data_IF_407947895868
#
_entry.id   IF_407947895868
#
_cell.length_a   1.000
_cell.length_b   1.000
_cell.length_c   1.000
_cell.angle_alpha   90.00
_cell.angle_beta   90.00
_cell.angle_gamma   90.00
#
_symmetry.space_group_name_H-M   'P 1'
#
loop_
_entity.id
_entity.type
_entity.pdbx_description
1 polymer ?
#
# COMPACT_ATOMS: atom_id res chain seq x y z
N UNK A 1 8.37 14.92 -9.50
CA UNK A 1 8.09 13.94 -10.52
C UNK A 1 6.66 13.98 -10.86
N UNK A 2 6.90 13.29 -12.74
CA UNK A 2 5.23 13.23 -13.12
C UNK A 2 5.61 11.76 -13.89
N UNK A 3 4.54 10.74 -13.22
CA UNK A 3 4.64 9.69 -13.94
C UNK A 3 3.26 9.51 -14.75
N UNK A 4 2.77 8.39 -15.51
CA UNK A 4 1.77 8.13 -16.53
C UNK A 4 1.69 6.21 -15.78
N UNK A 5 0.88 5.95 -15.25
CA UNK A 5 0.30 4.59 -14.59
C UNK A 5 -0.37 4.03 -15.46
N UNK A 6 -0.18 2.88 -15.58
CA UNK A 6 -1.02 1.73 -16.43
C UNK A 6 -1.01 0.82 -15.72
N UNK A 7 -2.51 0.38 -15.13
CA UNK A 7 -2.37 -0.97 -14.14
C UNK A 7 -3.56 -1.44 -15.00
N UNK A 8 -3.19 -3.06 -15.73
CA UNK A 8 -4.05 -3.86 -16.37
C UNK A 8 -4.29 -5.31 -15.43
N UNK A 9 -5.52 -5.47 -14.98
CA UNK A 9 -5.78 -6.99 -14.39
C UNK A 9 -6.13 -7.65 -15.51
N UNK A 10 -6.21 -9.06 -15.59
CA UNK A 10 -6.71 -9.85 -16.67
C UNK A 10 -7.52 -11.10 -15.47
N UNK A 11 -8.66 -11.10 -15.75
CA UNK A 11 -8.82 -12.73 -14.94
C UNK A 11 -9.59 -13.24 -15.83
N UNK A 12 -9.22 -14.99 -15.98
CA UNK A 12 -10.28 -15.79 -16.92
C UNK A 12 -10.20 -16.79 -16.25
N UNK A 13 -11.92 -17.60 -16.01
CA UNK A 13 -12.23 -18.48 -15.23
C UNK A 13 -12.07 -19.73 -16.20
N UNK A 14 -12.17 -20.69 -15.88
CA UNK A 14 -12.58 -22.24 -16.25
C UNK A 14 -13.83 -22.42 -16.93
N UNK A 15 -14.80 -22.18 -16.18
CA UNK A 15 -16.28 -21.92 -16.73
C UNK A 15 -16.54 -20.91 -16.53
N UNK A 16 -17.83 -20.20 -17.35
CA UNK A 16 -18.48 -19.07 -17.00
C UNK A 16 -19.35 -18.49 -15.72
N UNK A 17 -18.34 -17.01 -15.10
CA UNK A 17 -18.67 -16.85 -14.10
C UNK A 17 -20.07 -15.69 -14.57
N UNK A 18 -21.31 -16.16 -13.53
CA UNK A 18 -22.12 -15.28 -13.91
C UNK A 18 -22.71 -14.31 -13.33
N UNK A 19 -22.42 -14.30 -11.82
CA UNK A 19 -22.27 -12.99 -11.46
C UNK A 19 -20.97 -12.76 -10.85
N UNK A 20 -20.98 -10.94 -10.70
CA UNK A 20 -19.66 -10.55 -9.64
C UNK A 20 -20.18 -9.45 -9.12
N UNK A 21 -19.49 -8.87 -7.79
CA UNK A 21 -19.40 -7.97 -7.37
C UNK A 21 -18.32 -7.19 -7.02
N UNK A 22 -17.31 -6.43 -7.27
CA UNK A 22 -16.04 -6.16 -7.12
C UNK A 22 -16.04 -4.59 -6.51
N UNK A 23 -14.99 -4.45 -5.54
CA UNK A 23 -14.61 -3.49 -5.35
C UNK A 23 -13.26 -3.01 -5.56
N UNK A 24 -13.12 -2.04 -6.48
CA UNK A 24 -11.64 -2.02 -6.80
C UNK A 24 -11.26 -0.91 -6.29
N UNK A 25 -9.37 -0.35 -6.11
CA UNK A 25 -9.29 0.28 -5.41
C UNK A 25 -7.98 1.18 -6.21
N UNK A 26 -8.00 1.23 -6.97
CA UNK A 26 -7.09 1.52 -8.26
C UNK A 26 -6.70 3.12 -8.67
N UNK A 27 -7.98 3.97 -8.02
CA UNK A 27 -7.83 5.36 -8.07
C UNK A 27 -7.04 5.52 -7.36
N UNK A 28 -5.73 6.59 -7.29
CA UNK A 28 -5.51 7.21 -5.76
C UNK A 28 -6.15 8.18 -5.37
N UNK A 29 -6.46 8.32 -3.91
CA UNK A 29 -6.53 9.09 -2.65
C UNK A 29 -6.03 10.37 -3.07
N UNK A 30 -6.82 11.39 -2.80
CA UNK A 30 -5.93 12.66 -2.26
C UNK A 30 -5.03 12.90 -1.43
N UNK A 31 -3.59 13.03 -1.46
CA UNK A 31 -3.07 12.73 -0.67
C UNK A 31 -2.01 14.17 -0.94
N UNK A 32 -1.43 14.59 0.43
CA UNK A 32 -0.21 15.82 0.78
C UNK A 32 0.47 15.52 -0.41
N UNK A 33 0.98 16.82 -0.83
CA UNK A 33 2.54 16.35 -1.85
C UNK A 33 2.10 15.43 -3.17
N UNK A 34 0.81 15.01 -2.98
CA UNK A 34 0.42 14.10 -4.18
C UNK A 34 -0.65 14.78 -5.47
N UNK A 35 -0.62 14.92 -6.66
CA UNK A 35 -1.75 15.35 -7.48
C UNK A 35 -2.32 14.33 -8.58
N UNK A 36 -2.96 14.05 -8.59
CA UNK A 36 -3.65 13.10 -9.63
C UNK A 36 -4.44 13.43 -11.21
N UNK A 37 -4.23 13.29 -12.12
CA UNK A 37 -5.27 13.52 -13.62
C UNK A 37 -4.99 12.53 -14.63
N UNK A 38 -6.50 12.99 -15.59
CA UNK A 38 -6.69 11.91 -16.63
C UNK A 38 -6.43 10.58 -16.34
N UNK A 39 -7.63 10.72 -15.48
CA UNK A 39 -8.14 9.24 -14.63
C UNK A 39 -9.09 8.73 -15.11
N UNK A 40 -8.59 7.25 -15.89
CA UNK A 40 -9.90 6.44 -16.28
C UNK A 40 -10.07 5.09 -16.10
N UNK A 41 -11.15 4.53 -16.33
CA UNK A 41 -10.61 3.19 -15.52
C UNK A 41 -12.36 2.32 -16.96
N UNK A 42 -11.19 1.29 -17.53
CA UNK A 42 -11.74 0.60 -18.42
C UNK A 42 -11.87 -0.58 -17.90
N UNK A 43 -13.61 -1.33 -18.53
CA UNK A 43 -13.77 -2.56 -17.89
C UNK A 43 -14.66 -3.28 -18.94
N UNK A 44 -13.83 -4.68 -19.49
CA UNK A 44 -14.06 -5.09 -20.53
C UNK A 44 -14.31 -7.25 -19.83
N UNK A 45 -15.83 -7.59 -20.34
CA UNK A 45 -16.90 -6.50 -20.95
C UNK A 45 -17.47 -5.47 -19.93
N UNK A 46 -18.46 -4.90 -20.68
CA UNK A 46 -18.81 -3.40 -19.70
C UNK A 46 -20.16 -4.15 -18.38
N UNK A 47 -19.44 -3.73 -17.40
CA UNK A 47 -20.22 -3.98 -16.10
C UNK A 47 -21.62 -3.27 -16.13
N UNK A 48 -22.43 -4.22 -15.36
CA UNK A 48 -23.95 -3.69 -15.73
C UNK A 48 -24.57 -2.57 -14.63
N UNK A 49 -23.31 -2.91 -13.84
CA UNK A 49 -23.00 -1.13 -12.96
C UNK A 49 -22.01 -0.74 -11.98
N UNK A 50 -21.59 0.38 -12.40
CA UNK A 50 -20.15 0.70 -11.53
C UNK A 50 -20.44 2.24 -10.95
N UNK A 51 -20.50 2.17 -9.83
CA UNK A 51 -20.37 3.28 -8.66
C UNK A 51 -19.16 3.56 -8.28
N UNK A 52 -18.90 4.69 -8.54
CA UNK A 52 -17.13 5.21 -7.37
C UNK A 52 -16.97 6.49 -6.59
N UNK A 53 -16.73 6.23 -5.39
CA UNK A 53 -16.81 7.17 -4.38
C UNK A 53 -15.61 7.05 -3.43
N UNK A 54 -15.27 8.18 -2.78
CA UNK A 54 -14.64 8.05 -1.61
C UNK A 54 -14.98 6.89 -0.53
N UNK A 55 -13.56 6.16 0.24
CA UNK A 55 -14.35 5.09 1.29
C UNK A 55 -14.00 5.72 2.79
N UNK A 56 -13.82 5.00 3.34
CA UNK A 56 -14.15 5.59 4.42
C UNK A 56 -12.40 5.73 5.33
N UNK A 57 -11.48 5.50 4.74
CA UNK A 57 -10.30 6.01 4.89
C UNK A 57 -9.66 6.48 3.26
N UNK A 58 -8.35 7.23 3.70
CA UNK A 58 -7.81 7.81 2.04
C UNK A 58 -7.97 6.86 1.39
N UNK A 59 -9.16 6.49 0.64
CA UNK A 59 -9.20 5.09 -0.15
C UNK A 59 -10.40 5.65 -1.40
N UNK A 60 -10.38 5.51 -2.15
CA UNK A 60 -11.21 5.41 -3.51
C UNK A 60 -11.87 4.43 -4.20
N UNK A 61 -13.02 4.21 -4.27
CA UNK A 61 -13.79 2.96 -4.04
C UNK A 61 -14.04 3.05 -5.70
N UNK A 62 -14.38 1.65 -6.34
CA UNK A 62 -15.29 1.60 -7.89
C UNK A 62 -16.17 0.53 -7.19
N UNK A 63 -17.38 0.55 -7.28
CA UNK A 63 -18.12 -0.96 -6.92
C UNK A 63 -18.05 -1.32 -8.21
N UNK A 64 -18.14 -2.53 -8.86
CA UNK A 64 -18.59 -2.88 -10.08
C UNK A 64 -19.18 -4.23 -10.49
N UNK A 65 -20.62 -4.19 -10.81
CA UNK A 65 -21.50 -5.47 -10.98
C UNK A 65 -21.32 -6.12 -12.20
N UNK A 66 -21.14 -7.26 -12.09
CA UNK A 66 -21.30 -7.95 -13.79
C UNK A 66 -22.59 -9.33 -13.13
N UNK A 67 -23.64 -9.14 -14.21
CA UNK A 67 -24.51 -10.01 -14.54
C UNK A 67 -24.77 -10.65 -15.95
N UNK A 68 -23.29 -10.82 -16.56
CA UNK A 68 -23.93 -11.51 -17.15
C UNK A 68 -22.87 -12.34 -17.54
N UNK A 69 -22.85 -14.06 -18.31
CA UNK A 69 -22.27 -15.07 -17.88
C UNK A 69 -20.77 -14.65 -19.01
N UNK A 70 -19.38 -14.32 -18.24
CA UNK A 70 -18.30 -14.08 -18.97
C UNK A 70 -17.08 -15.28 -18.64
N UNK A 71 -16.15 -15.47 -18.66
CA UNK A 71 -14.96 -16.03 -19.36
C UNK A 71 -13.70 -15.54 -18.80
N UNK A 72 -13.98 -13.84 -19.25
CA UNK A 72 -12.81 -13.47 -18.85
C UNK A 72 -13.28 -11.89 -18.94
N UNK A 73 -13.06 -11.10 -17.68
CA UNK A 73 -12.80 -10.00 -17.01
C UNK A 73 -11.41 -8.94 -17.39
N UNK A 74 -11.53 -8.22 -18.14
CA UNK A 74 -10.10 -7.36 -17.97
C UNK A 74 -10.53 -5.87 -17.42
N UNK A 75 -10.13 -5.52 -16.43
CA UNK A 75 -9.67 -4.32 -15.88
C UNK A 75 -9.03 -3.67 -16.27
N UNK A 76 -8.86 -2.04 -16.31
CA UNK A 76 -7.60 -1.24 -16.99
C UNK A 76 -7.77 0.54 -16.52
N UNK A 77 -6.73 0.69 -15.09
CA UNK A 77 -6.86 1.83 -14.80
C UNK A 77 -5.63 2.46 -15.32
N UNK A 78 -5.78 4.27 -15.77
CA UNK A 78 -4.86 4.65 -16.29
C UNK A 78 -4.78 6.07 -15.68
N UNK A 79 -3.66 6.73 -15.44
CA UNK A 79 -3.66 7.89 -14.98
C UNK A 79 -1.95 8.67 -14.73
N UNK A 80 -2.17 10.25 -14.80
CA UNK A 80 -1.25 10.63 -14.87
C UNK A 80 -1.01 11.42 -13.62
N UNK A 81 0.05 11.07 -12.43
CA UNK A 81 0.51 11.46 -11.41
C UNK A 81 1.47 12.02 -11.33
N UNK A 82 1.34 13.14 -10.28
CA UNK A 82 2.61 14.04 -10.15
C UNK A 82 2.43 14.01 -8.31
N UNK A 83 4.07 14.02 -7.88
CA UNK A 83 4.64 13.25 -6.84
C UNK A 83 5.71 14.62 -6.37
N UNK A 84 5.26 15.66 -5.24
CA UNK A 84 6.49 16.27 -4.75
C UNK A 84 6.66 15.85 -3.53
N UNK A 85 7.94 15.71 -3.42
CA UNK A 85 8.58 15.60 -2.04
C UNK A 85 9.82 15.86 -2.24
N UNK A 86 10.37 16.22 -1.30
CA UNK A 86 12.05 16.50 -0.52
C UNK A 86 12.15 15.52 -0.12
N UNK A 87 13.73 14.93 -0.19
CA UNK A 87 14.06 14.25 0.82
C UNK A 87 13.53 14.27 2.52
N UNK A 88 12.65 12.91 2.82
CA UNK A 88 12.50 13.63 4.39
C UNK A 88 13.46 12.72 5.45
N UNK A 89 14.13 13.04 5.93
CA UNK A 89 15.22 12.69 6.74
C UNK A 89 14.53 12.83 8.39
N UNK A 90 15.60 12.01 9.29
CA UNK A 90 15.56 12.13 10.57
C UNK A 90 16.28 13.25 10.86
N UNK A 91 15.20 14.37 11.61
CA UNK A 91 16.25 15.58 12.16
C UNK A 91 16.37 15.09 13.69
N UNK A 92 17.37 16.16 14.50
CA UNK A 92 17.43 16.05 16.03
C UNK A 92 16.43 16.75 16.73
N UNK A 93 15.49 17.98 16.53
CA UNK A 93 14.54 17.75 17.28
C UNK A 93 13.04 17.55 16.83
N UNK A 94 13.11 16.04 15.88
CA UNK A 94 12.24 15.37 16.29
C UNK A 94 11.30 14.74 17.25
N UNK A 95 10.15 14.62 17.70
CA UNK A 95 9.55 14.39 18.42
C UNK A 95 10.34 12.93 19.19
N UNK A 96 10.00 12.74 20.36
CA UNK A 96 9.82 11.37 20.78
C UNK A 96 8.94 10.46 20.63
N UNK A 97 9.15 9.25 20.50
CA UNK A 97 7.94 8.52 20.49
C UNK A 97 7.06 8.30 21.35
N UNK A 98 7.03 8.67 22.72
CA UNK A 98 6.12 8.73 24.05
C UNK A 98 5.48 10.10 23.54
N UNK A 99 6.33 11.29 23.04
CA UNK A 99 5.33 13.06 23.13
C UNK A 99 4.41 12.18 21.73
N UNK A 100 4.51 11.55 21.02
CA UNK A 100 3.45 11.25 19.76
C UNK A 100 2.70 10.12 19.95
N UNK A 101 2.82 9.44 21.09
CA UNK A 101 2.01 8.40 21.34
C UNK A 101 0.72 8.76 21.93
N UNK A 102 1.51 10.05 23.11
CA UNK A 102 0.50 10.54 23.82
C UNK A 102 -0.33 11.68 23.15
N UNK A 103 0.23 12.52 22.28
CA UNK A 103 -0.42 13.12 21.39
C UNK A 103 -1.52 12.69 19.88
N UNK A 104 -1.47 11.44 19.91
CA UNK A 104 -1.95 10.57 19.27
C UNK A 104 -3.17 10.12 20.25
N UNK A 105 -3.36 10.09 20.51
CA UNK A 105 -4.46 9.66 22.05
C UNK A 105 -5.21 11.48 22.68
N UNK A 106 -4.45 12.18 22.48
CA UNK A 106 -5.04 13.13 22.80
C UNK A 106 -5.97 13.93 21.89
N UNK A 107 -5.62 13.13 20.11
CA UNK A 107 -5.95 14.04 19.15
C UNK A 107 -7.38 13.84 19.05
N UNK A 108 -8.25 14.88 18.04
CA UNK A 108 -10.05 14.59 18.87
C UNK A 108 -10.20 15.15 16.99
N UNK A 109 -9.16 14.71 16.30
CA UNK A 109 -10.12 14.87 14.71
C UNK A 109 -10.68 13.04 13.82
N UNK A 110 -11.65 13.08 13.63
CA UNK A 110 -11.93 12.34 13.06
C UNK A 110 -12.17 11.46 11.32
N UNK A 111 -11.52 13.09 10.63
CA UNK A 111 -11.26 12.87 9.60
C UNK A 111 -10.65 11.12 9.27
N UNK A 112 -10.89 10.74 7.42
CA UNK A 112 -10.04 9.40 6.93
C UNK A 112 -8.57 9.39 7.39
N UNK A 113 -7.92 10.37 7.32
CA UNK A 113 -6.64 10.31 7.85
C UNK A 113 -6.30 10.53 9.46
N UNK A 114 -7.60 10.36 10.30
CA UNK A 114 -7.27 10.74 11.73
C UNK A 114 -6.59 9.88 12.28
N UNK A 115 -4.89 10.39 13.12
CA UNK A 115 -4.21 9.01 14.17
C UNK A 115 -4.81 8.18 14.61
N UNK A 116 -6.14 8.22 15.57
CA UNK A 116 -6.42 7.27 16.21
C UNK A 116 -6.96 6.38 15.45
N UNK A 117 -7.71 6.15 14.29
CA UNK A 117 -7.60 5.40 13.44
C UNK A 117 -7.18 4.18 13.25
N UNK A 118 -5.48 4.22 13.65
CA UNK A 118 -4.67 3.31 13.13
C UNK A 118 -3.71 3.41 14.63
N UNK A 119 -4.22 3.53 15.75
CA UNK A 119 -3.88 3.02 16.88
C UNK A 119 -3.78 1.42 17.01
N UNK A 120 -5.11 0.53 16.50
CA UNK A 120 -5.23 -0.80 17.77
C UNK A 120 -5.38 -1.63 16.36
N UNK A 121 -5.62 -2.98 17.02
CA UNK A 121 -5.32 -3.91 15.97
C UNK A 121 -6.28 -3.51 14.79
N UNK A 122 -6.16 -4.28 14.18
CA UNK A 122 -7.32 -4.69 12.85
C UNK A 122 -7.22 -6.26 12.26
N UNK A 123 -8.18 -6.46 11.25
CA UNK A 123 -8.36 -7.97 11.21
C UNK A 123 -6.91 -9.02 10.31
N UNK A 124 -5.94 -7.54 9.48
CA UNK A 124 -4.80 -8.86 9.28
C UNK A 124 -3.59 -8.23 10.02
N UNK A 125 -3.73 -7.08 11.09
CA UNK A 125 -2.60 -6.40 11.69
C UNK A 125 -2.72 -7.03 12.73
N UNK A 126 -3.36 -7.71 13.76
CA UNK A 126 -3.25 -8.44 15.07
C UNK A 126 -2.17 -8.01 15.84
N UNK A 127 -2.31 -7.58 17.25
CA UNK A 127 -0.99 -6.67 18.37
C UNK A 127 -0.42 -8.42 18.66
N UNK A 128 0.40 -8.50 17.70
CA UNK A 128 1.60 -9.67 18.16
C UNK A 128 2.55 -9.70 19.59
N UNK A 129 2.67 -10.09 20.84
CA UNK A 129 3.49 -10.07 21.95
C UNK A 129 4.68 -10.12 21.33
N UNK A 130 5.24 -11.31 20.14
CA UNK A 130 6.57 -11.97 19.83
C UNK A 130 7.26 -10.85 18.93
N UNK A 131 6.29 -9.79 18.42
CA UNK A 131 6.92 -8.61 17.61
C UNK A 131 6.82 -7.75 18.69
N UNK A 132 6.48 -7.68 19.24
CA UNK A 132 7.18 -6.45 20.93
C UNK A 132 8.24 -6.70 21.35
N UNK A 133 7.93 -8.55 21.34
CA UNK A 133 9.55 -8.96 21.64
C UNK A 133 10.55 -8.80 21.37
N UNK A 134 10.81 -8.71 19.91
CA UNK A 134 11.72 -8.90 18.88
C UNK A 134 12.07 -7.12 18.63
N UNK A 135 11.00 -6.37 18.57
CA UNK A 135 11.57 -5.32 18.78
C UNK A 135 12.33 -4.55 20.01
N UNK A 136 12.14 -5.06 21.22
CA UNK A 136 12.78 -4.89 22.78
C UNK A 136 12.72 -3.01 22.29
N UNK A 137 13.46 -2.32 23.04
CA UNK A 137 14.17 -1.13 23.39
C UNK A 137 14.03 -0.66 21.87
N UNK A 138 14.06 -1.02 20.66
CA UNK A 138 14.08 -0.30 19.11
C UNK A 138 13.25 0.67 19.17
N UNK A 139 11.95 0.86 19.51
CA UNK A 139 10.86 1.83 19.82
C UNK A 139 10.70 1.65 21.57
N UNK A 140 11.73 2.62 21.83
CA UNK A 140 11.75 2.90 23.74
C UNK A 140 11.42 4.58 23.53
N UNK A 141 10.56 4.74 24.72
CA UNK A 141 9.90 6.43 24.54
C UNK A 141 10.22 7.41 24.43
N UNK A 142 11.44 7.16 24.72
CA UNK A 142 12.49 8.57 24.56
C UNK A 142 13.30 8.34 23.39
N UNK A 143 13.30 7.89 22.25
CA UNK A 143 13.75 7.75 20.79
C UNK A 143 13.43 8.64 20.27
N UNK A 144 13.73 9.54 19.22
CA UNK A 144 13.34 10.18 18.35
C UNK A 144 12.51 9.13 17.13
N UNK A 145 11.23 9.50 16.81
CA UNK A 145 10.59 8.60 16.22
C UNK A 145 10.74 8.52 14.82
N UNK A 146 11.31 9.73 14.10
CA UNK A 146 11.72 9.36 12.56
C UNK A 146 13.04 8.20 12.43
N UNK A 147 13.96 8.99 13.36
CA UNK A 147 15.14 7.73 13.32
C UNK A 147 14.81 6.66 13.31
N UNK A 148 13.89 6.24 14.66
CA UNK A 148 13.81 4.92 15.35
C UNK A 148 13.00 3.73 14.16
N UNK A 149 11.87 4.59 13.38
CA UNK A 149 11.31 4.28 12.69
C UNK A 149 11.95 3.87 10.98
N UNK A 150 12.82 4.40 10.97
CA UNK A 150 13.63 4.17 9.81
C UNK A 150 14.71 2.69 10.20
N UNK A 151 14.85 2.88 11.62
CA UNK A 151 15.81 1.61 12.14
C UNK A 151 15.39 0.45 12.14
N UNK A 152 13.65 0.34 12.39
CA UNK A 152 12.91 -0.69 11.97
C UNK A 152 12.81 -1.17 10.70
N UNK A 153 12.68 0.08 9.52
CA UNK A 153 12.50 -0.41 8.54
C UNK A 153 13.93 -1.37 7.66
N UNK A 154 14.93 -0.41 8.36
CA UNK A 154 16.20 -1.33 8.11
C UNK A 154 16.34 -2.62 8.66
N UNK A 155 15.67 -2.93 9.47
CA UNK A 155 15.97 -4.14 10.78
C UNK A 155 14.89 -5.05 9.75
N UNK A 156 14.13 -5.06 9.39
CA UNK A 156 13.24 -5.76 8.75
C UNK A 156 13.66 -6.15 7.27
N UNK A 157 14.41 -5.71 6.77
CA UNK A 157 15.12 -5.50 5.47
C UNK A 157 16.40 -6.27 5.78
N UNK A 158 16.98 -6.37 6.63
CA UNK A 158 18.13 -6.88 6.91
C UNK A 158 17.52 -8.28 7.14
N UNK A 159 16.74 -8.45 8.22
CA UNK A 159 16.18 -9.92 9.16
C UNK A 159 15.33 -10.66 8.44
N UNK A 160 14.28 -10.26 7.22
CA UNK A 160 13.53 -10.77 6.79
C UNK A 160 13.82 -11.09 4.80
N UNK A 161 13.92 -12.12 4.30
CA UNK A 161 13.97 -12.28 3.17
C UNK A 161 12.86 -12.38 1.85
N UNK A 162 12.78 -11.24 1.24
CA UNK A 162 11.83 -11.01 0.12
C UNK A 162 11.96 -12.02 -0.51
N UNK A 163 10.94 -13.20 -0.60
CA UNK A 163 10.51 -14.10 -1.47
C UNK A 163 8.66 -13.98 -1.99
N UNK A 164 8.98 -14.09 -3.51
CA UNK A 164 8.29 -13.61 -4.29
C UNK A 164 7.26 -14.72 -4.83
N UNK A 165 5.81 -15.52 -4.42
CA UNK A 165 4.89 -16.35 -3.86
C UNK A 165 5.67 -17.41 -2.86
N UNK A 166 5.93 -17.22 -1.89
CA UNK A 166 6.29 -17.91 -0.54
C UNK A 166 5.09 -17.50 0.58
N UNK A 167 4.11 -16.25 0.25
CA UNK A 167 3.08 -16.00 0.79
C UNK A 167 2.01 -15.22 -0.01
N UNK A 168 0.63 -15.14 0.43
CA UNK A 168 -0.52 -14.63 -0.78
C UNK A 168 -1.06 -13.51 0.43
N UNK A 169 -1.89 -13.18 -0.21
CA UNK A 169 -2.93 -12.49 0.09
C UNK A 169 -3.58 -12.28 1.88
N UNK A 170 -3.76 -13.69 1.98
CA UNK A 170 -4.47 -14.49 2.75
C UNK A 170 -3.25 -14.64 4.48
N UNK A 171 -2.24 -15.04 4.04
CA UNK A 171 -1.04 -15.11 5.17
C UNK A 171 -1.32 -14.41 6.02
N UNK A 172 -1.49 -15.06 7.53
CA UNK A 172 -1.61 -14.16 8.71
C UNK A 172 0.35 -13.56 8.85
N UNK A 173 0.36 -12.52 9.51
CA UNK A 173 1.31 -12.03 9.89
C UNK A 173 2.16 -12.54 10.80
N UNK A 174 1.79 -13.80 11.76
CA UNK A 174 2.32 -14.61 12.30
C UNK A 174 3.32 -15.31 11.78
N UNK A 175 2.58 -15.75 11.04
CA UNK A 175 3.31 -16.63 9.74
C UNK A 175 4.14 -16.19 9.09
N UNK A 176 4.37 -15.49 8.70
CA UNK A 176 5.39 -14.89 7.69
C UNK A 176 6.45 -13.78 8.95
N UNK A 177 6.13 -13.41 9.77
CA UNK A 177 6.59 -13.15 10.82
C UNK A 177 7.93 -14.35 11.83
N UNK A 178 7.28 -15.08 11.86
CA UNK A 178 7.90 -16.57 12.20
C UNK A 178 8.66 -17.15 11.22
N UNK A 179 8.51 -17.25 9.83
CA UNK A 179 9.19 -17.44 8.85
C UNK A 179 9.92 -16.64 8.64
N UNK A 180 9.98 -15.38 8.56
CA UNK A 180 11.15 -14.53 8.21
C UNK A 180 12.13 -13.99 7.24
N UNK A 181 10.62 -14.58 6.04
CA UNK A 181 10.54 -14.17 4.56
C UNK A 181 8.86 -13.98 4.48
N UNK A 182 8.69 -13.66 3.01
CA UNK A 182 7.28 -12.68 2.67
C UNK A 182 7.79 -11.62 1.55
N UNK A 183 7.12 -10.94 1.25
CA UNK A 183 6.72 -10.18 0.24
C UNK A 183 6.03 -8.44 1.09
N UNK A 184 6.40 -7.29 0.25
CA UNK A 184 5.83 -6.03 0.66
C UNK A 184 4.77 -5.86 1.49
N UNK A 185 3.68 -6.64 1.34
CA UNK A 185 2.68 -6.79 1.95
C UNK A 185 2.57 -7.21 3.61
N UNK A 186 3.72 -8.67 3.88
CA UNK A 186 3.70 -9.11 4.90
C UNK A 186 4.90 -8.08 5.95
N UNK A 187 5.96 -7.87 5.42
CA UNK A 187 7.06 -6.69 5.71
C UNK A 187 6.19 -5.40 6.41
N UNK A 188 5.48 -4.82 5.64
CA UNK A 188 4.42 -4.00 5.88
C UNK A 188 3.60 -4.14 6.87
N UNK A 189 3.04 -4.90 7.10
CA UNK A 189 1.84 -5.92 8.02
C UNK A 189 2.97 -5.65 9.63
N UNK A 190 4.10 -6.48 9.38
CA UNK A 190 5.17 -6.43 11.09
C UNK A 190 5.61 -5.35 11.14
N UNK A 191 5.86 -4.21 10.58
CA UNK A 191 5.85 -3.02 10.77
C UNK A 191 5.05 -2.44 11.75
N UNK A 192 3.67 -2.40 10.98
CA UNK A 192 2.71 -1.57 11.26
C UNK A 192 2.15 -2.05 12.65
N UNK A 193 2.39 -3.82 13.13
CA UNK A 193 2.31 -4.35 14.40
C UNK A 193 2.89 -4.00 15.13
N UNK A 194 4.13 -3.77 14.60
CA UNK A 194 5.47 -3.28 15.46
C UNK A 194 5.22 -1.94 16.27
N UNK A 195 4.86 -1.06 15.33
CA UNK A 195 4.71 0.55 15.84
C UNK A 195 3.50 0.62 16.54
N UNK A 196 2.57 -0.25 16.28
CA UNK A 196 0.97 0.43 17.15
C UNK A 196 1.37 -0.60 18.26
N UNK A 197 1.76 -1.12 18.55
CA UNK A 197 2.22 -2.01 19.82
C UNK A 197 3.11 -1.59 20.71
N UNK A 198 3.74 -0.22 21.05
CA UNK A 198 4.64 1.03 20.86
C UNK A 198 3.42 2.51 20.70
N UNK A 199 2.24 2.17 20.80
CA UNK A 199 1.37 3.18 20.61
C UNK A 199 1.15 4.58 19.55
N UNK A 200 2.17 3.89 18.40
CA UNK A 200 2.04 4.61 17.48
C UNK A 200 0.96 4.35 16.67
N UNK A 201 0.09 5.32 15.69
CA UNK A 201 -0.44 5.47 14.69
C UNK A 201 0.14 4.88 12.86
N UNK A 202 -0.11 3.55 12.97
CA UNK A 202 0.75 3.64 11.90
C UNK A 202 -0.78 2.62 10.61
N UNK A 203 -0.20 3.08 9.97
CA UNK A 203 -1.30 2.66 8.15
C UNK A 203 -0.83 1.93 7.38
N UNK A 204 -1.36 0.98 6.75
CA UNK A 204 -1.05 0.37 5.58
C UNK A 204 -1.19 0.80 4.67
N UNK A 205 -0.52 1.34 3.41
CA UNK A 205 -0.65 2.00 2.43
C UNK A 205 -0.24 0.76 1.22
N UNK A 206 -1.39 0.83 0.21
CA UNK A 206 -1.24 0.51 -0.84
C UNK A 206 -0.74 1.50 -2.19
N UNK A 207 0.07 1.29 -2.90
CA UNK A 207 0.13 2.17 -4.10
C UNK A 207 1.48 1.57 -5.35
N UNK A 208 2.09 1.95 -5.87
CA UNK A 208 3.27 1.60 -6.98
C UNK A 208 4.33 2.21 -6.31
N UNK A 209 5.36 1.61 -6.71
CA UNK A 209 6.96 1.70 -6.68
C UNK A 209 7.41 1.75 -8.22
N UNK A 210 8.35 3.02 -8.42
CA UNK A 210 8.97 2.98 -9.58
C UNK A 210 9.79 1.82 -9.63
N UNK A 211 10.23 1.35 -10.70
CA UNK A 211 11.16 0.14 -10.56
C UNK A 211 12.44 0.77 -11.35
N UNK A 212 13.22 0.65 -11.19
CA UNK A 212 14.75 1.22 -12.64
C UNK A 212 15.35 -0.48 -13.22
N UNK A 213 15.43 -0.39 -14.65
CA UNK A 213 15.94 -1.21 -15.02
C UNK A 213 17.49 -2.13 -14.40
N UNK A 214 18.02 -2.75 -14.72
CA UNK A 214 19.32 -2.63 -14.88
C UNK A 214 20.46 -1.69 -15.60
N UNK A 215 21.43 -1.56 -15.41
CA UNK A 215 22.10 -0.98 -15.79
C UNK A 215 22.14 -1.24 -17.55
N UNK A 216 21.83 -0.04 -18.56
CA UNK A 216 22.34 -0.81 -20.13
C UNK A 216 20.76 -1.98 -20.16
N UNK A 217 20.14 -2.18 -20.11
CA UNK A 217 19.29 -3.14 -20.09
C UNK A 217 17.93 -1.97 -21.00
N UNK A 218 17.02 -2.07 -21.40
CA UNK A 218 15.54 -1.68 -21.60
C UNK A 218 14.33 -1.74 -20.28
N UNK A 219 13.44 -1.32 -20.21
CA UNK A 219 12.61 -1.40 -19.33
C UNK A 219 11.64 -2.28 -19.86
N UNK A 220 11.40 -3.56 -19.43
CA UNK A 220 10.17 -4.18 -19.65
C UNK A 220 9.00 -3.65 -19.34
N UNK A 221 8.14 -3.57 -20.44
CA UNK A 221 6.63 -3.09 -19.61
C UNK A 221 6.03 -4.14 -19.50
N UNK A 222 5.26 -3.20 -18.51
CA UNK A 222 3.82 -4.42 -17.27
C UNK A 222 5.26 -5.12 -16.31
N UNK A 223 6.05 -4.71 -15.84
CA UNK A 223 7.21 -5.24 -14.98
C UNK A 223 7.04 -4.65 -13.77
N UNK A 224 6.02 -3.40 -13.77
CA UNK A 224 6.35 -2.59 -12.23
C UNK A 224 5.31 -3.36 -11.90
N UNK A 225 5.51 -3.53 -10.07
CA UNK A 225 4.80 -4.04 -8.98
C UNK A 225 3.70 -2.71 -8.11
N UNK A 226 2.54 -3.51 -7.75
CA UNK A 226 2.00 -2.84 -7.00
C UNK A 226 3.14 -3.23 -5.81
N UNK A 227 2.75 -1.93 -4.81
CA UNK A 227 4.05 -1.97 -3.59
C UNK A 227 3.58 -1.61 -2.24
N UNK A 228 3.75 -2.03 -1.24
CA UNK A 228 3.22 -2.12 0.00
C UNK A 228 4.40 -1.27 1.02
N UNK A 229 3.91 -0.30 1.89
CA UNK A 229 4.19 0.42 2.85
C UNK A 229 3.63 1.09 3.70
N UNK A 230 4.69 1.49 4.70
CA UNK A 230 4.18 1.81 6.02
C UNK A 230 3.69 3.67 6.14
N UNK A 231 2.55 4.11 6.42
CA UNK A 231 2.70 5.77 6.82
C UNK A 231 2.53 5.76 8.27
N UNK A 232 3.59 6.46 9.05
CA UNK A 232 3.55 6.60 10.39
C UNK A 232 3.31 8.12 10.60
N UNK A 233 2.22 8.31 11.61
CA UNK A 233 2.02 9.56 12.01
C UNK A 233 3.08 10.25 13.10
N UNK A 234 4.08 11.08 13.29
CA UNK A 234 5.23 11.63 13.75
C UNK A 234 5.24 12.81 14.02
N UNK A 235 3.51 12.97 15.29
CA UNK A 235 3.16 14.06 15.43
C UNK A 235 2.58 15.12 14.34
N UNK A 236 2.12 16.16 15.56
CA UNK A 236 1.50 17.64 14.35
C UNK A 236 2.51 18.59 13.29
N UNK A 237 3.44 18.18 13.84
CA UNK A 237 4.61 18.80 13.15
C UNK A 237 4.84 18.21 12.01
N UNK A 238 5.47 17.09 12.33
CA UNK A 238 6.19 16.05 10.87
C UNK A 238 5.02 15.57 10.14
N UNK A 239 3.76 15.61 10.76
CA UNK A 239 2.39 14.73 9.67
C UNK A 239 2.95 13.38 10.04
N UNK A 240 2.26 12.49 8.92
CA UNK A 240 2.23 11.09 8.12
C UNK A 240 3.76 11.28 7.36
N UNK A 241 4.72 10.63 7.67
CA UNK A 241 5.82 9.99 7.47
C UNK A 241 5.54 8.73 6.56
N UNK A 242 6.42 8.19 5.30
CA UNK A 242 6.36 6.43 4.96
C UNK A 242 7.17 6.40 5.08
N UNK A 243 7.34 4.86 5.41
CA UNK A 243 8.47 4.17 5.62
C UNK A 243 8.67 2.61 4.85
N UNK A 244 8.93 2.23 4.13
CA UNK A 244 9.09 1.15 3.31
C UNK A 244 10.21 -0.10 3.69
N UNK A 245 9.58 -0.93 4.73
CA UNK A 245 10.24 -1.88 5.54
C UNK A 245 10.93 -2.96 3.89
N UNK A 246 10.29 -3.05 3.02
CA UNK A 246 10.92 -3.97 2.06
C UNK A 246 12.12 -3.58 1.83
N UNK A 247 12.13 -1.86 1.29
CA UNK A 247 13.58 -1.51 0.84
C UNK A 247 14.40 -0.81 2.12
N UNK A 248 13.97 -0.74 3.07
CA UNK A 248 14.67 0.07 3.91
C UNK A 248 14.55 1.63 4.21
N UNK A 249 13.79 2.11 3.63
CA UNK A 249 13.98 3.71 3.36
C UNK A 249 12.96 4.18 4.14
N UNK A 250 13.45 5.80 4.20
CA UNK A 250 11.37 6.71 4.00
C UNK A 250 11.29 6.81 2.86
N UNK A 251 10.01 6.77 2.52
CA UNK A 251 9.68 6.83 1.19
C UNK A 251 9.76 8.04 0.02
N UNK A 252 9.91 8.48 -0.54
CA UNK A 252 10.48 9.21 -1.93
C UNK A 252 9.43 9.42 -2.91
N UNK A 253 10.24 10.04 -3.98
CA UNK A 253 8.98 10.22 -5.04
C UNK A 253 8.82 9.90 -6.00
N UNK A 254 9.78 8.36 -6.08
CA UNK A 254 9.38 6.73 -6.57
C UNK A 254 8.02 6.06 -6.01
N UNK A 255 7.71 6.20 -4.91
CA UNK A 255 6.24 5.82 -4.10
C UNK A 255 5.32 6.56 -4.17
N UNK A 256 4.24 5.92 -5.44
CA UNK A 256 3.04 6.84 -5.79
C UNK A 256 1.71 5.84 -4.80
N UNK A 257 1.58 6.91 -3.82
CA UNK A 257 0.57 6.48 -2.96
C UNK A 257 -0.99 6.41 -3.75
N UNK A 258 -1.64 5.36 -3.54
CA UNK A 258 -2.76 5.08 -4.03
C UNK A 258 -4.13 4.77 -2.81
N UNK A 259 -4.14 4.08 -1.63
CA UNK A 259 -4.86 4.47 -0.59
C UNK A 259 -3.85 4.12 0.19
N UNK A 260 -4.68 4.30 1.85
CA UNK A 260 -4.17 4.16 3.28
C UNK A 260 -5.17 3.66 3.88
N UNK A 261 -5.10 2.24 4.83
CA UNK A 261 -6.00 2.04 5.96
C UNK A 261 -5.22 1.33 7.15
N UNK A 262 -6.52 0.42 7.70
CA UNK A 262 -5.81 0.08 8.72
C UNK A 262 -4.87 -1.23 8.23
N UNK A 263 -5.27 -1.56 7.47
CA UNK A 263 -4.18 -3.04 7.39
C UNK A 263 -4.89 -3.30 5.35
N UNK A 264 -4.31 -4.25 4.63
CA UNK A 264 -4.12 -4.56 3.41
C UNK A 264 -6.11 -5.29 3.10
N UNK A 265 -6.95 -4.93 4.04
CA UNK A 265 -8.21 -5.42 3.89
C UNK A 265 -9.07 -3.80 3.77
N UNK A 266 -8.80 -3.27 3.75
CA UNK A 266 -9.09 -1.58 3.81
C UNK A 266 -8.70 -1.44 2.84
N UNK A 267 -7.48 -1.62 2.12
CA UNK A 267 -6.97 -1.08 0.56
C UNK A 267 -6.33 -2.25 -0.62
N UNK A 268 -7.27 -3.65 -0.14
CA UNK A 268 -6.47 -4.20 -1.23
C UNK A 268 -7.14 -3.59 -2.77
N UNK A 269 -6.42 -3.83 -4.05
CA UNK A 269 -6.88 -3.42 -5.17
C UNK A 269 -7.63 -4.09 -5.65
N UNK A 270 -8.12 -5.02 -5.10
CA UNK A 270 -9.92 -5.73 -5.65
C UNK A 270 -9.41 -6.54 -4.99
N UNK A 271 -11.25 -6.64 -4.16
CA UNK A 271 -11.89 -7.73 -3.62
C UNK A 271 -13.28 -8.07 -4.24
N UNK A 272 -13.97 -9.18 -3.80
CA UNK A 272 -15.40 -9.09 -4.28
C UNK A 272 -15.47 -10.91 -4.22
N UNK A 273 -16.87 -10.86 -4.32
CA UNK A 273 -17.68 -12.09 -4.48
C UNK A 273 -18.08 -12.50 -6.51
N UNK A 274 -17.65 -13.39 -6.90
CA UNK A 274 -18.09 -13.97 -7.39
C UNK A 274 -19.21 -15.57 -7.52
N UNK A 275 -19.98 -15.71 -8.65
CA UNK A 275 -20.79 -17.06 -8.68
C UNK A 275 -20.76 -17.38 -9.46
N UNK A 276 -20.37 -19.06 -9.72
CA UNK A 276 -20.04 -19.71 -11.02
C UNK A 276 -17.90 -19.54 -11.56
N UNK A 277 -17.80 -19.93 -11.87
CA UNK A 277 -15.55 -19.37 -12.45
C UNK A 277 -15.44 -20.66 -12.31
N UNK A 278 -15.42 -21.58 -11.71
CA UNK A 278 -14.72 -22.56 -11.09
C UNK A 278 -13.36 -22.33 -10.74
N UNK A 279 -11.63 -22.50 -11.35
CA UNK A 279 -11.09 -22.07 -11.32
C UNK A 279 -10.72 -20.95 -12.16
N UNK A 280 -9.79 -20.08 -10.98
CA UNK A 280 -9.48 -18.64 -12.26
C UNK A 280 -8.10 -18.62 -12.15
N UNK A 281 -7.67 -17.60 -13.13
CA UNK A 281 -6.36 -17.05 -12.80
C UNK A 281 -6.30 -15.86 -13.18
N UNK A 282 -5.20 -15.00 -12.29
CA UNK A 282 -5.01 -13.62 -12.88
C UNK A 282 -3.67 -13.59 -12.89
N UNK A 283 -3.79 -12.62 -14.10
CA UNK A 283 -2.92 -11.83 -14.63
C UNK A 283 -2.47 -10.17 -14.48
N UNK A 284 -1.75 -9.58 -13.81
CA UNK A 284 -1.40 -8.11 -13.42
C UNK A 284 -0.07 -8.13 -14.07
N UNK A 285 0.01 -6.80 -14.70
CA UNK A 285 0.56 -5.79 -15.17
C UNK A 285 0.36 -4.59 -15.41
N UNK A 286 1.56 -3.97 -14.61
CA UNK A 286 1.98 -2.57 -14.09
C UNK A 286 2.82 -1.91 -14.82
N UNK A 287 2.58 -0.44 -15.28
CA UNK A 287 3.56 0.12 -15.93
C UNK A 287 3.98 1.85 -15.21
N UNK A 288 5.08 2.50 -14.81
CA UNK A 288 5.15 3.62 -13.90
C UNK A 288 6.28 4.40 -14.51
N UNK A 289 5.84 5.18 -15.50
CA UNK A 289 6.64 5.27 -17.13
C UNK A 289 6.77 6.88 -16.52
N UNK A 290 7.93 7.55 -16.13
CA UNK A 290 7.95 8.99 -15.71
C UNK A 290 7.82 9.75 -17.19
N UNK A 291 7.37 10.91 -16.98
CA UNK A 291 6.90 11.15 -18.40
C UNK A 291 8.06 11.93 -19.13
N UNK A 292 9.17 12.25 -18.71
CA UNK A 292 10.41 12.50 -19.30
C UNK A 292 11.02 11.20 -20.55
N UNK A 293 10.54 9.93 -19.60
CA UNK A 293 10.95 9.07 -20.98
C UNK A 293 9.98 8.87 -22.09
N UNK A 294 8.63 9.37 -22.06
CA UNK A 294 8.29 9.26 -23.15
C UNK A 294 8.30 10.14 -24.01
N UNK A 295 8.56 11.43 -23.67
CA UNK A 295 8.65 12.27 -24.88
C UNK A 295 10.53 12.05 -25.16
N UNK A 296 11.27 11.08 -24.79
CA UNK A 296 12.96 10.93 -25.80
C UNK A 296 12.50 9.18 -26.70
N UNK A 297 11.47 8.78 -26.69
CA UNK A 297 11.06 7.40 -27.56
C UNK A 297 10.26 8.06 -29.14
N UNK A 298 10.26 9.15 -29.71
CA UNK A 298 9.61 9.34 -30.51
C UNK A 298 10.59 9.77 -31.64
#
# INVERSE_FOLDING_TARGET
MIYHVRHRTILRYASPMRLARFNLRLRPAPWPGQWTSDYALEVDPLPSAIDSRPGAWPVHVARLVIESPIRQLTIESRFRIGVQGGAIVPQADDPTIGAVAQAALAERDMGPAAPAHYLYASVRAPLLAEIGAWVGDGLSPDRPIVAAALDLAQRIRAEFRYEPGSTDAATPVADAFAARHGVCQDFAHVMVVALRLAGLPAAYVSGYLRTYPPPGKPRLIGADAMHAWVMLWCGRTRGWIGFDPTNGVITGDGHLFVAMGRDYADVAPMDGLFVGGGGQSLQLMVDVVPEEEMAGGA
#
